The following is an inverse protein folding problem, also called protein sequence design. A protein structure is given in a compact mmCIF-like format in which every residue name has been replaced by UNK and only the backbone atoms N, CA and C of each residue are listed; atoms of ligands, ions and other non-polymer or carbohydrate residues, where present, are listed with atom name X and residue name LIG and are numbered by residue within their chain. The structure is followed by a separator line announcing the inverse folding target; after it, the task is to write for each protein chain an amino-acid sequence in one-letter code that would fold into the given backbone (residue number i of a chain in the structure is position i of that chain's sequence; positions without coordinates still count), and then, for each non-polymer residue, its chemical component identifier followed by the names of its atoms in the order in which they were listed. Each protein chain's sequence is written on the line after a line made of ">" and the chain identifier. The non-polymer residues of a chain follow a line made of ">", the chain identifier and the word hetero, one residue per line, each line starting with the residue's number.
data_IF_657499746151
#
_entry.id   IF_657499746151
#
_cell.length_a   1.000
_cell.length_b   1.000
_cell.length_c   1.000
_cell.angle_alpha   90.00
_cell.angle_beta   90.00
_cell.angle_gamma   90.00
#
_symmetry.space_group_name_H-M   'P 1'
#
loop_
_entity.id
_entity.type
_entity.pdbx_description
1 polymer ?
#
# COMPACT_ATOMS: atom_id res chain seq x y z
N UNK A 1 -19.38 -7.90 15.78
CA UNK A 1 -19.03 -9.65 16.35
C UNK A 1 -18.49 -10.07 17.07
N UNK A 2 -18.57 -10.32 18.43
CA UNK A 2 -16.94 -10.44 19.45
C UNK A 2 -16.43 -11.76 18.94
N UNK A 3 -14.89 -11.33 19.40
CA UNK A 3 -13.94 -12.80 19.42
C UNK A 3 -14.67 -13.52 19.99
N UNK A 4 -15.35 -14.38 20.84
CA UNK A 4 -15.08 -15.18 20.92
C UNK A 4 -16.37 -16.21 19.90
N UNK A 5 -17.60 -15.80 19.51
CA UNK A 5 -18.18 -16.08 18.64
C UNK A 5 -17.69 -16.66 17.41
N UNK A 6 -16.72 -15.56 17.03
CA UNK A 6 -16.12 -15.75 15.56
C UNK A 6 -14.82 -17.33 15.53
N UNK A 7 -13.97 -17.23 17.36
CA UNK A 7 -13.25 -18.56 17.61
C UNK A 7 -14.08 -19.48 17.75
N UNK A 8 -15.37 -19.69 17.99
CA UNK A 8 -16.42 -20.71 18.04
C UNK A 8 -17.03 -21.52 16.90
N UNK A 9 -17.16 -20.46 15.60
CA UNK A 9 -17.06 -21.00 14.57
C UNK A 9 -16.02 -21.36 13.66
N UNK A 10 -15.14 -21.80 13.79
CA UNK A 10 -13.66 -22.18 13.71
C UNK A 10 -13.49 -23.42 14.55
N UNK A 11 -13.74 -23.05 15.69
CA UNK A 11 -12.93 -24.28 16.54
C UNK A 11 -13.39 -26.03 15.94
N UNK A 12 -12.51 -27.13 15.82
CA UNK A 12 -12.73 -28.46 15.61
C UNK A 12 -13.33 -28.08 13.52
N UNK A 13 -12.54 -26.96 13.01
CA UNK A 13 -12.99 -27.12 11.35
C UNK A 13 -12.50 -27.27 10.62
N UNK A 14 -12.22 -27.44 9.62
CA UNK A 14 -11.17 -27.67 8.28
C UNK A 14 -11.36 -26.43 7.64
N UNK A 15 -10.79 -25.14 8.04
CA UNK A 15 -10.95 -23.64 7.57
C UNK A 15 -9.66 -23.73 6.45
N UNK A 16 -10.46 -23.09 4.78
CA UNK A 16 -9.98 -22.60 4.16
C UNK A 16 -9.87 -20.92 3.87
N UNK A 17 -8.73 -20.43 3.61
CA UNK A 17 -8.81 -19.17 3.49
C UNK A 17 -8.30 -18.53 2.58
N UNK A 18 -8.59 -17.45 1.44
CA UNK A 18 -8.50 -17.20 -0.14
C UNK A 18 -7.78 -16.14 0.02
N UNK A 19 -6.26 -15.80 0.10
CA UNK A 19 -5.59 -14.68 -0.43
C UNK A 19 -4.33 -15.15 0.82
N UNK A 20 -3.36 -13.62 0.10
CA UNK A 20 -2.07 -14.35 1.08
C UNK A 20 -1.20 -12.95 1.35
N UNK A 21 -1.80 -12.08 1.93
CA UNK A 21 -2.14 -10.91 2.60
C UNK A 21 -2.23 -10.60 3.97
N UNK A 22 -1.76 -9.32 4.97
CA UNK A 22 -2.43 -9.10 5.75
C UNK A 22 -3.41 -9.85 6.82
N UNK A 23 -4.80 -9.50 6.03
CA UNK A 23 -6.17 -9.90 6.35
C UNK A 23 -6.04 -11.28 6.43
N UNK A 24 -5.75 -12.21 4.96
CA UNK A 24 -5.88 -13.45 5.24
C UNK A 24 -4.41 -14.38 6.23
N UNK A 25 -3.69 -13.73 6.37
CA UNK A 25 -1.95 -14.06 7.32
C UNK A 25 -3.10 -13.95 8.55
N UNK A 26 -3.67 -13.11 9.03
CA UNK A 26 -4.24 -12.84 10.60
C UNK A 26 -4.91 -13.73 10.49
N UNK A 27 -6.35 -13.67 9.63
CA UNK A 27 -7.64 -14.87 10.06
C UNK A 27 -5.99 -16.05 9.66
N UNK A 28 -5.50 -16.69 9.06
CA UNK A 28 -4.85 -18.07 9.41
C UNK A 28 -4.05 -18.31 10.18
N UNK A 29 -3.33 -17.31 11.07
CA UNK A 29 -2.63 -17.50 12.62
C UNK A 29 -4.03 -17.64 13.28
N UNK A 30 -4.83 -17.21 13.28
CA UNK A 30 -6.25 -17.29 14.65
C UNK A 30 -7.02 -19.07 14.27
N UNK A 31 -7.06 -19.45 13.32
CA UNK A 31 -7.34 -20.62 13.11
C UNK A 31 -6.16 -21.46 13.37
N UNK A 32 -5.23 -21.45 13.31
CA UNK A 32 -3.93 -22.29 13.86
C UNK A 32 -4.01 -21.93 15.17
N UNK A 33 -4.01 -21.04 15.92
CA UNK A 33 -4.35 -20.71 17.63
C UNK A 33 -5.16 -22.04 17.86
N UNK A 34 -6.51 -21.52 17.21
CA UNK A 34 -7.66 -22.93 17.57
C UNK A 34 -7.42 -24.13 17.87
N UNK A 35 -6.79 -24.43 16.70
CA UNK A 35 -7.23 -25.54 15.69
C UNK A 35 -5.74 -26.59 15.98
N UNK A 36 -4.70 -25.82 16.11
CA UNK A 36 -3.63 -26.56 15.97
C UNK A 36 -3.25 -27.19 14.91
N UNK A 37 -2.81 -28.16 14.27
CA UNK A 37 -2.29 -29.06 13.78
C UNK A 37 -3.12 -30.05 13.77
N UNK A 38 -3.96 -30.61 14.38
CA UNK A 38 -5.16 -31.47 14.00
C UNK A 38 -6.42 -30.74 13.17
N UNK A 39 -6.68 -29.83 13.16
CA UNK A 39 -7.63 -29.08 12.06
C UNK A 39 -6.58 -28.22 11.34
N UNK A 40 -5.75 -28.56 10.40
CA UNK A 40 -4.98 -27.28 10.15
C UNK A 40 -5.34 -25.98 8.97
N UNK A 41 -4.92 -25.25 9.36
CA UNK A 41 -5.64 -24.14 7.88
C UNK A 41 -4.76 -24.09 7.10
N UNK A 42 -5.72 -24.45 5.69
CA UNK A 42 -5.29 -24.06 4.19
C UNK A 42 -5.42 -22.83 3.77
N UNK A 43 -4.29 -21.95 3.37
CA UNK A 43 -4.38 -20.82 2.54
C UNK A 43 -4.30 -21.30 1.05
N UNK A 44 -5.29 -20.63 0.69
CA UNK A 44 -4.82 -21.09 -1.27
C UNK A 44 -4.88 -19.44 -1.91
N UNK A 45 -3.87 -19.49 -2.52
CA UNK A 45 -3.72 -18.41 -2.71
C UNK A 45 -2.66 -18.43 -4.34
N UNK A 46 -2.99 -16.93 -5.23
CA UNK A 46 -2.44 -16.84 -6.59
C UNK A 46 -0.91 -16.57 -6.96
N UNK A 47 -0.58 -15.45 -5.75
CA UNK A 47 0.46 -14.89 -5.94
C UNK A 47 1.02 -14.74 -4.55
N UNK A 48 2.71 -15.22 -4.53
CA UNK A 48 3.36 -14.90 -3.65
C UNK A 48 3.95 -13.36 -3.00
N UNK A 49 3.98 -13.01 -2.11
CA UNK A 49 4.28 -11.68 -1.86
C UNK A 49 5.43 -11.89 -0.51
N UNK A 50 5.63 -10.03 -0.68
CA UNK A 50 6.66 -9.88 0.55
C UNK A 50 6.45 -10.55 1.97
N UNK A 51 6.38 -11.29 2.66
CA UNK A 51 5.79 -11.67 3.92
C UNK A 51 7.33 -11.53 5.03
N UNK A 52 7.62 -10.11 5.47
CA UNK A 52 8.70 -9.67 6.11
C UNK A 52 8.53 -10.15 7.45
N UNK A 53 9.58 -10.37 8.62
CA UNK A 53 9.16 -10.40 9.93
C UNK A 53 9.51 -9.50 10.89
N UNK A 54 10.22 -8.44 9.91
CA UNK A 54 9.57 -6.54 10.33
C UNK A 54 10.19 -5.95 9.08
N UNK A 55 10.17 -4.79 9.62
CA UNK A 55 10.63 -3.61 8.33
C UNK A 55 11.88 -3.29 8.76
N UNK A 56 12.95 -4.17 9.34
CA UNK A 56 14.20 -3.73 9.37
C UNK A 56 15.04 -4.34 8.54
N UNK A 57 16.13 -4.11 8.16
CA UNK A 57 17.35 -4.12 7.18
C UNK A 57 18.82 -4.51 7.81
N UNK A 58 19.20 -5.76 8.37
CA UNK A 58 20.34 -5.54 8.67
C UNK A 58 20.40 -5.09 10.34
N UNK A 59 19.49 -4.79 10.99
CA UNK A 59 18.94 -4.53 12.16
C UNK A 59 18.69 -2.96 12.54
N UNK A 60 18.64 -1.97 10.73
CA UNK A 60 18.37 -0.65 10.64
C UNK A 60 16.59 -0.89 10.34
N UNK A 61 16.45 0.11 10.98
CA UNK A 61 14.59 0.61 10.54
C UNK A 61 14.29 0.83 9.16
N UNK A 62 13.91 0.07 8.27
CA UNK A 62 13.27 0.79 6.99
C UNK A 62 12.78 1.79 6.38
N UNK A 63 12.22 2.85 7.45
CA UNK A 63 12.22 3.98 7.54
C UNK A 63 13.14 4.92 7.26
N UNK A 64 14.52 4.28 7.75
CA UNK A 64 15.52 5.27 7.56
C UNK A 64 16.44 5.11 5.71
N UNK A 65 15.45 4.00 5.20
CA UNK A 65 15.81 3.97 4.07
C UNK A 65 14.73 4.06 2.53
N UNK A 66 13.65 4.66 3.23
CA UNK A 66 12.38 5.04 2.43
C UNK A 66 11.46 6.42 2.64
N UNK A 67 11.91 6.72 3.86
CA UNK A 67 10.96 8.04 4.45
C UNK A 67 11.80 9.26 4.83
N UNK A 68 12.93 9.53 3.18
CA UNK A 68 14.16 10.87 3.93
C UNK A 68 14.09 10.90 2.22
N UNK A 69 14.91 12.37 2.38
CA UNK A 69 14.70 12.81 0.76
C UNK A 69 15.74 12.18 0.23
N UNK A 70 16.48 11.63 0.63
CA UNK A 70 17.93 11.08 0.05
C UNK A 70 17.63 9.69 -0.72
N UNK A 71 16.71 8.92 -0.25
CA UNK A 71 16.16 7.98 -0.78
C UNK A 71 15.23 8.40 -2.12
N UNK A 72 14.27 9.06 -2.07
CA UNK A 72 13.72 9.87 -3.10
C UNK A 72 14.48 10.35 -4.20
N UNK A 73 15.76 10.90 -3.60
CA UNK A 73 16.53 11.00 -4.95
C UNK A 73 17.04 9.76 -6.04
N UNK A 74 16.83 8.68 -5.24
CA UNK A 74 16.88 7.28 -6.76
C UNK A 74 15.87 6.76 -7.29
N UNK A 75 14.73 7.98 -6.97
CA UNK A 75 13.38 7.34 -7.44
C UNK A 75 12.99 8.50 -8.54
N UNK A 76 12.68 8.68 -9.35
CA UNK A 76 12.28 9.30 -10.76
C UNK A 76 10.91 9.66 -9.99
N UNK A 77 10.55 11.02 -9.85
CA UNK A 77 9.36 11.53 -9.15
C UNK A 77 8.67 12.38 -10.21
N UNK A 78 7.43 12.70 -9.93
CA UNK A 78 6.45 13.72 -11.00
C UNK A 78 6.91 14.72 -10.72
N UNK A 79 6.93 15.45 -11.88
CA UNK A 79 7.23 17.15 -12.39
C UNK A 79 8.50 17.57 -11.97
N UNK A 80 9.92 16.78 -11.60
CA UNK A 80 10.88 16.93 -10.93
C UNK A 80 12.25 17.27 -12.02
N UNK A 81 11.53 17.74 -13.30
CA UNK A 81 12.68 18.03 -14.32
C UNK A 81 14.27 17.48 -14.07
N UNK A 82 14.91 18.62 -14.39
CA UNK A 82 16.52 18.08 -14.48
C UNK A 82 16.97 17.19 -13.40
N UNK A 83 15.95 16.97 -11.88
CA UNK A 83 16.67 15.84 -11.11
C UNK A 83 16.34 14.77 -11.27
N UNK A 84 15.28 13.70 -12.49
CA UNK A 84 15.83 13.04 -12.99
C UNK A 84 17.03 12.58 -13.85
N UNK A 85 17.58 13.41 -14.08
CA UNK A 85 19.04 12.64 -14.52
C UNK A 85 19.76 12.46 -13.50
N UNK A 86 19.37 12.67 -12.18
CA UNK A 86 20.11 12.15 -10.83
C UNK A 86 19.70 10.66 -10.44
N UNK A 87 18.18 10.56 -10.55
CA UNK A 87 17.58 9.04 -10.31
C UNK A 87 18.05 8.02 -11.10
N UNK A 88 18.48 8.63 -12.91
CA UNK A 88 18.86 7.86 -13.74
C UNK A 88 20.03 7.29 -13.53
N UNK A 89 20.79 8.46 -13.13
CA UNK A 89 22.75 8.06 -12.70
C UNK A 89 22.95 7.87 -11.55
N UNK A 90 22.01 7.35 -10.46
CA UNK A 90 21.44 6.13 -9.48
C UNK A 90 21.09 5.06 -9.16
N UNK A 91 20.57 4.91 -10.94
CA UNK A 91 19.82 3.90 -10.59
C UNK A 91 20.51 2.41 -10.69
N UNK A 92 22.02 2.19 -10.53
CA UNK A 92 22.60 1.06 -10.32
C UNK A 92 22.79 1.03 -8.75
N UNK A 93 22.80 2.62 -7.69
CA UNK A 93 22.56 2.45 -6.77
C UNK A 93 21.67 1.76 -5.78
N UNK A 94 20.64 1.98 -6.34
CA UNK A 94 19.39 1.62 -6.42
C UNK A 94 18.86 0.56 -6.27
N UNK A 95 19.38 -0.10 -7.26
CA UNK A 95 19.21 -1.45 -8.06
C UNK A 95 19.94 -2.41 -6.44
N UNK A 96 21.67 -2.12 -6.83
CA UNK A 96 22.04 -3.17 -5.35
C UNK A 96 21.76 -2.92 -4.08
N UNK A 97 21.24 -1.13 -3.80
CA UNK A 97 20.66 -1.56 -2.01
C UNK A 97 19.54 -2.83 -2.21
N UNK A 98 18.47 -2.90 -2.66
CA UNK A 98 17.38 -2.98 -2.85
C UNK A 98 17.24 -4.47 -3.69
N UNK A 99 18.70 -4.94 -3.67
CA UNK A 99 18.69 -6.24 -3.92
C UNK A 99 19.74 -7.04 -3.19
N UNK A 100 20.29 -6.31 -2.20
CA UNK A 100 20.75 -6.62 -1.28
C UNK A 100 20.06 -6.67 0.15
N UNK A 101 18.93 -6.13 0.00
CA UNK A 101 17.46 -5.99 1.26
C UNK A 101 17.02 -7.33 0.59
N UNK A 102 16.17 -7.30 -0.54
CA UNK A 102 16.01 -8.47 -1.19
C UNK A 102 16.60 -9.85 -1.04
N UNK A 103 17.82 -10.08 -1.31
CA UNK A 103 18.40 -11.01 -0.48
C UNK A 103 18.27 -11.50 0.87
N UNK A 104 18.22 -10.53 1.93
CA UNK A 104 18.25 -10.56 3.26
C UNK A 104 16.62 -11.53 3.66
N UNK A 105 16.07 -10.32 3.18
CA UNK A 105 14.66 -11.30 3.10
C UNK A 105 13.76 -11.90 2.71
N UNK A 106 14.82 -12.85 1.93
CA UNK A 106 14.70 -14.10 0.99
C UNK A 106 15.17 -14.87 1.81
N UNK A 107 15.82 -15.26 2.64
CA UNK A 107 16.45 -15.95 3.58
C UNK A 107 15.46 -16.97 3.97
N UNK A 108 14.57 -16.59 5.13
CA UNK A 108 13.66 -17.08 5.52
C UNK A 108 12.17 -17.71 4.56
N UNK A 109 11.98 -16.24 3.89
CA UNK A 109 11.11 -17.51 2.64
C UNK A 109 11.42 -18.26 2.07
N UNK A 110 13.10 -18.58 1.39
CA UNK A 110 13.51 -19.32 0.65
C UNK A 110 13.28 -20.92 1.21
N UNK A 111 13.06 -20.80 2.71
CA UNK A 111 12.86 -22.42 2.89
C UNK A 111 11.11 -22.93 2.73
N UNK A 112 10.52 -21.86 3.01
CA UNK A 112 9.18 -22.22 2.30
C UNK A 112 8.80 -21.88 0.84
N UNK A 113 9.93 -21.66 0.04
CA UNK A 113 9.15 -21.63 -1.24
C UNK A 113 8.61 -20.32 -1.55
N UNK A 114 8.64 -19.35 -0.59
CA UNK A 114 7.60 -18.28 -0.27
C UNK A 114 7.89 -16.71 -1.12
N UNK A 115 9.74 -17.10 -1.63
CA UNK A 115 10.01 -15.97 -2.00
C UNK A 115 8.90 -15.45 -3.49
N UNK A 116 8.54 -14.25 -4.00
CA UNK A 116 7.59 -13.60 -4.87
C UNK A 116 8.44 -13.55 -6.30
N UNK A 117 7.75 -13.98 -6.97
CA UNK A 117 8.27 -13.49 -8.44
C UNK A 117 8.72 -11.51 -9.32
N UNK A 118 8.21 -10.98 -8.39
CA UNK A 118 8.43 -9.53 -8.18
C UNK A 118 9.12 -9.11 -7.18
N UNK A 119 9.76 -7.91 -7.22
CA UNK A 119 11.51 -7.25 -6.61
C UNK A 119 10.66 -6.87 -5.33
N UNK A 120 11.98 -6.80 -4.39
CA UNK A 120 11.15 -5.83 -2.74
C UNK A 120 11.13 -4.39 -3.22
N UNK A 121 11.66 -4.38 -4.34
CA UNK A 121 11.31 -2.30 -4.84
C UNK A 121 10.51 -2.21 -5.14
N UNK A 122 9.94 -3.22 -6.07
CA UNK A 122 8.06 -3.24 -6.30
C UNK A 122 7.34 -3.30 -5.69
N UNK A 123 7.68 -4.09 -4.79
CA UNK A 123 6.56 -4.88 -3.33
C UNK A 123 6.77 -3.12 -2.53
N UNK A 124 7.29 -3.03 -2.31
CA UNK A 124 7.08 -1.27 -1.72
C UNK A 124 7.00 -0.21 -2.38
N UNK A 125 7.05 -0.25 -3.87
CA UNK A 125 6.40 1.17 -4.54
C UNK A 125 5.14 0.92 -4.69
N UNK A 126 4.58 -0.25 -4.36
CA UNK A 126 2.84 -0.82 -4.96
C UNK A 126 2.69 -0.66 -3.67
N UNK A 127 3.29 -0.68 -2.39
CA UNK A 127 2.47 -1.41 -0.91
C UNK A 127 1.94 -2.41 -1.02
N UNK A 128 2.44 -3.76 -1.63
CA UNK A 128 2.07 -5.22 -1.79
C UNK A 128 3.28 -5.94 -0.65
N UNK A 129 3.39 -5.49 0.36
CA UNK A 129 4.68 -6.04 1.09
C UNK A 129 3.95 -5.56 3.11
N UNK A 130 4.27 -6.72 4.04
CA UNK A 130 3.60 -7.08 4.93
C UNK A 130 4.19 -7.79 5.90
N UNK A 131 4.33 -7.12 7.44
CA UNK A 131 4.81 -7.59 8.46
C UNK A 131 3.34 -8.85 8.64
N UNK A 132 5.06 -10.24 8.91
CA UNK A 132 3.65 -11.73 8.81
C UNK A 132 3.46 -11.54 10.69
N UNK A 133 2.46 -12.07 10.77
CA UNK A 133 1.59 -12.54 12.27
C UNK A 133 2.90 -13.08 13.08
N UNK A 134 2.66 -13.70 14.38
CA UNK A 134 3.44 -13.85 15.54
C UNK A 134 4.09 -15.46 14.78
N UNK A 135 4.61 -15.89 14.20
CA UNK A 135 4.73 -17.42 14.33
C UNK A 135 4.93 -17.91 13.11
N UNK A 136 4.79 -17.50 12.42
CA UNK A 136 3.89 -17.40 10.63
C UNK A 136 4.88 -19.01 9.97
N UNK A 137 5.50 -17.99 10.20
CA UNK A 137 6.77 -19.43 9.01
C UNK A 137 7.09 -20.77 10.37
N UNK A 138 6.89 -20.40 11.59
CA UNK A 138 7.07 -21.93 12.30
C UNK A 138 5.43 -22.45 12.14
N UNK A 139 4.54 -22.09 12.18
CA UNK A 139 3.26 -22.48 11.79
C UNK A 139 3.21 -23.47 10.63
N UNK A 140 3.95 -22.92 9.61
CA UNK A 140 4.33 -23.24 8.33
C UNK A 140 5.20 -24.70 8.29
N UNK A 141 5.92 -24.08 9.43
CA UNK A 141 6.82 -26.02 9.57
C UNK A 141 6.21 -27.12 10.62
N UNK A 142 5.44 -26.36 11.66
CA UNK A 142 4.32 -27.64 11.99
C UNK A 142 3.44 -28.02 11.02
N UNK A 143 3.20 -27.35 10.19
CA UNK A 143 2.00 -27.95 9.46
C UNK A 143 0.37 -27.57 10.06
N UNK A 144 0.74 -26.68 10.82
CA UNK A 144 -0.66 -25.66 11.64
C UNK A 144 -1.55 -24.65 10.64
N UNK A 145 -0.60 -24.63 9.64
CA UNK A 145 -1.06 -23.53 8.25
C UNK A 145 -0.31 -24.38 7.07
N UNK A 146 -1.52 -24.34 6.32
CA UNK A 146 -1.14 -25.34 4.91
C UNK A 146 -1.04 -24.61 3.59
N UNK A 147 0.00 -24.11 2.80
CA UNK A 147 -0.11 -23.34 1.63
C UNK A 147 -0.42 -23.76 0.60
N UNK A 148 -1.12 -23.59 -0.17
CA UNK A 148 -1.74 -24.04 -1.57
C UNK A 148 -1.85 -23.27 -3.20
N UNK A 149 -0.68 -23.30 -3.87
CA UNK A 149 -0.67 -22.00 -4.59
C UNK A 149 -1.49 -22.87 -5.77
N UNK A 150 -2.50 -21.85 -6.48
CA UNK A 150 -3.64 -21.95 -7.71
C UNK A 150 -3.14 -21.00 -8.24
N UNK A 151 -3.71 -21.55 -9.63
CA UNK A 151 -3.80 -20.62 -11.03
C UNK A 151 -5.75 -20.01 -11.18
N UNK A 152 -6.28 -21.19 -10.73
CA UNK A 152 -7.62 -21.20 -10.69
C UNK A 152 -8.20 -21.90 -9.60
N UNK A 153 -9.53 -21.38 -8.74
CA UNK A 153 -10.18 -22.78 -8.01
C UNK A 153 -11.71 -22.48 -8.35
N UNK A 154 -12.21 -23.07 -7.86
CA UNK A 154 -14.05 -23.48 -7.63
C UNK A 154 -14.11 -24.09 -6.25
N UNK A 155 -15.33 -24.20 -6.11
CA UNK A 155 -16.22 -24.31 -4.77
C UNK A 155 -16.76 -25.25 -5.14
N UNK A 156 -16.52 -26.70 -4.40
CA UNK A 156 -17.73 -27.86 -4.36
C UNK A 156 -18.19 -28.18 -3.53
N UNK A 157 -19.31 -29.01 -3.12
CA UNK A 157 -19.89 -29.53 -1.79
C UNK A 157 -18.89 -29.84 -1.11
N UNK A 158 -17.58 -30.43 -0.77
CA UNK A 158 -16.55 -31.01 -0.16
C UNK A 158 -15.54 -29.64 0.14
N UNK A 159 -15.64 -28.39 -0.55
CA UNK A 159 -14.89 -27.53 -0.24
C UNK A 159 -13.83 -26.78 -1.24
N UNK A 160 -12.93 -26.85 -1.23
CA UNK A 160 -12.45 -26.16 -2.51
C UNK A 160 -11.42 -26.15 -3.53
N UNK A 161 -11.96 -27.24 -4.79
CA UNK A 161 -11.42 -27.87 -5.62
C UNK A 161 -10.42 -26.46 -6.29
N UNK A 162 -8.69 -26.97 -6.48
CA UNK A 162 -7.50 -25.94 -6.25
C UNK A 162 -7.00 -26.88 -7.72
N UNK A 163 -7.16 -26.31 -8.94
CA UNK A 163 -5.92 -26.19 -10.31
C UNK A 163 -5.13 -26.79 -9.76
N UNK A 164 -4.87 -28.29 -10.57
CA UNK A 164 -3.72 -29.51 -10.72
C UNK A 164 -3.88 -30.03 -9.66
N UNK A 165 -4.94 -30.22 -8.61
CA UNK A 165 -5.13 -30.77 -7.60
C UNK A 165 -6.04 -32.33 -7.67
N UNK A 166 -5.53 -33.51 -7.50
CA UNK A 166 -6.40 -34.69 -7.89
C UNK A 166 -7.44 -34.81 -6.84
N UNK A 167 -7.63 -33.45 -5.71
CA UNK A 167 -9.13 -33.82 -4.66
C UNK A 167 -9.15 -32.55 -4.92
N UNK A 168 -10.36 -32.29 -3.93
CA UNK A 168 -11.01 -30.81 -3.42
C UNK A 168 -9.97 -30.84 -1.70
N UNK A 169 -9.46 -29.58 -1.56
CA UNK A 169 -9.42 -29.20 -0.27
C UNK A 169 -10.54 -29.14 0.42
N UNK A 170 -10.68 -29.77 1.36
CA UNK A 170 -11.60 -30.36 2.21
C UNK A 170 -12.07 -29.29 3.18
N UNK A 171 -13.08 -28.84 3.42
CA UNK A 171 -13.41 -27.37 4.28
C UNK A 171 -14.59 -27.30 4.77
N UNK A 172 -15.04 -27.02 5.78
CA UNK A 172 -15.93 -26.43 6.68
C UNK A 172 -16.26 -25.33 6.86
N UNK A 173 -15.41 -23.66 6.52
CA UNK A 173 -15.49 -22.85 6.53
C UNK A 173 -14.51 -22.68 5.26
N UNK A 174 -15.00 -21.30 4.66
CA UNK A 174 -14.00 -20.94 3.61
C UNK A 174 -14.50 -19.69 3.74
N UNK A 175 -12.82 -19.08 4.08
CA UNK A 175 -12.75 -17.21 4.20
C UNK A 175 -12.47 -16.59 3.32
N UNK A 176 -12.64 -15.39 2.38
CA UNK A 176 -12.21 -15.01 1.45
C UNK A 176 -11.36 -13.26 1.98
N UNK A 177 -10.27 -13.84 1.92
CA UNK A 177 -9.33 -12.66 2.23
C UNK A 177 -8.49 -12.03 1.27
N UNK A 178 -9.59 -11.68 0.08
CA UNK A 178 -9.25 -11.20 -0.89
C UNK A 178 -9.25 -10.07 -1.37
N UNK A 179 -9.00 -9.12 -0.22
CA UNK A 179 -8.74 -7.97 -0.33
C UNK A 179 -10.48 -6.83 -0.58
N UNK A 180 -10.57 -5.75 -0.68
CA UNK A 180 -11.88 -4.76 -1.24
C UNK A 180 -11.53 -3.86 -2.50
N UNK A 181 -12.92 -3.67 -2.93
CA UNK A 181 -13.48 -3.12 -3.85
C UNK A 181 -13.45 -1.45 -4.25
N UNK A 182 -12.46 -0.88 -3.56
CA UNK A 182 -12.32 0.75 -3.63
C UNK A 182 -13.14 1.52 -4.29
N UNK A 183 -12.50 1.37 -5.51
CA UNK A 183 -13.30 1.49 -6.76
C UNK A 183 -14.58 1.76 -7.24
N UNK A 184 -15.21 0.30 -6.78
CA UNK A 184 -16.39 0.47 -6.92
C UNK A 184 -17.60 0.93 -6.02
N UNK A 185 -17.02 1.28 -4.52
CA UNK A 185 -17.37 1.92 -3.75
C UNK A 185 -17.55 3.81 -4.50
N UNK A 186 -16.61 3.79 -4.52
CA UNK A 186 -16.54 4.77 -5.26
C UNK A 186 -17.55 5.33 -6.09
N UNK A 187 -17.46 4.32 -7.28
CA UNK A 187 -18.60 4.79 -8.45
C UNK A 187 -19.99 4.74 -7.97
N UNK A 188 -19.97 3.78 -6.86
CA UNK A 188 -21.46 3.50 -6.60
C UNK A 188 -22.16 4.75 -5.54
N UNK A 189 -21.19 5.54 -5.00
CA UNK A 189 -21.11 6.79 -4.33
C UNK A 189 -22.69 7.92 -5.48
N UNK A 190 -21.92 7.81 -7.06
CA UNK A 190 -22.54 8.50 -8.06
C UNK A 190 -24.33 8.29 -8.90
N UNK A 191 -25.02 8.61 -8.16
CA UNK A 191 -26.46 8.17 -8.94
C UNK A 191 -26.10 8.35 -10.58
N UNK A 192 -25.55 9.71 -11.48
CA UNK A 192 -25.64 10.18 -12.42
C UNK A 192 -24.07 9.01 -13.04
N UNK A 193 -24.48 8.55 -14.19
CA UNK A 193 -23.74 7.96 -15.06
C UNK A 193 -22.44 8.34 -15.36
N UNK A 194 -22.73 10.01 -15.83
CA UNK A 194 -21.05 10.61 -16.35
C UNK A 194 -20.19 10.54 -15.02
N UNK A 195 -21.15 10.95 -13.54
CA UNK A 195 -19.47 10.94 -13.04
C UNK A 195 -18.88 9.74 -12.12
N UNK A 196 -19.98 8.09 -12.48
CA UNK A 196 -19.48 7.18 -12.43
C UNK A 196 -18.47 6.97 -13.19
N UNK A 197 -18.44 6.94 -14.53
CA UNK A 197 -17.55 7.16 -15.54
C UNK A 197 -16.17 7.89 -15.49
N UNK A 198 -16.47 9.19 -14.88
CA UNK A 198 -15.33 9.85 -14.19
C UNK A 198 -14.58 10.10 -13.17
N UNK A 199 -15.58 9.57 -12.24
CA UNK A 199 -14.79 8.97 -10.93
C UNK A 199 -13.71 8.06 -10.98
N UNK A 200 -13.33 6.94 -11.49
CA UNK A 200 -12.09 6.27 -11.21
C UNK A 200 -11.37 5.80 -12.22
N UNK A 201 -11.40 6.60 -13.63
CA UNK A 201 -11.09 6.22 -14.81
C UNK A 201 -11.59 4.96 -15.44
N UNK A 202 -10.37 4.45 -16.33
CA UNK A 202 -10.13 3.22 -17.17
C UNK A 202 -9.48 2.01 -16.46
N UNK A 203 -9.95 1.07 -16.74
CA UNK A 203 -8.96 0.19 -15.75
C UNK A 203 -7.51 0.00 -16.28
N UNK A 204 -6.95 0.83 -16.96
CA UNK A 204 -5.76 0.95 -18.09
C UNK A 204 -4.98 2.31 -17.01
N UNK A 205 -5.78 2.87 -16.69
CA UNK A 205 -5.22 4.21 -15.95
C UNK A 205 -5.63 4.47 -14.02
N UNK A 206 -4.52 4.93 -13.59
CA UNK A 206 -4.90 5.53 -12.37
C UNK A 206 -6.41 6.06 -11.82
N UNK A 207 -6.87 6.10 -10.54
CA UNK A 207 -7.72 6.85 -10.34
C UNK A 207 -7.18 8.11 -10.69
N UNK A 208 -8.15 8.80 -10.92
CA UNK A 208 -7.84 10.44 -11.22
C UNK A 208 -7.95 11.71 -10.35
N UNK A 209 -7.09 10.98 -9.68
CA UNK A 209 -7.29 12.75 -8.27
C UNK A 209 -5.82 13.22 -7.90
N UNK A 210 -6.02 14.82 -8.21
CA UNK A 210 -4.93 15.30 -7.89
C UNK A 210 -4.47 15.74 -6.72
N UNK A 211 -3.53 15.29 -6.23
CA UNK A 211 -3.25 15.34 -5.35
C UNK A 211 -3.36 13.88 -4.19
N UNK A 212 -4.02 13.15 -5.09
CA UNK A 212 -4.33 11.93 -4.50
C UNK A 212 -5.98 12.13 -3.72
N UNK A 213 -6.45 13.35 -3.98
CA UNK A 213 -8.28 14.25 -2.67
C UNK A 213 -8.65 14.82 -4.18
N UNK A 214 -8.41 15.15 -5.11
CA UNK A 214 -9.49 15.77 -5.58
C UNK A 214 -9.91 15.51 -7.39
N UNK A 215 -10.98 14.88 -7.43
CA UNK A 215 -10.97 14.40 -8.76
C UNK A 215 -11.01 16.24 -9.73
N UNK A 216 -10.41 15.94 -10.87
CA UNK A 216 -10.76 17.07 -11.68
C UNK A 216 -11.96 17.21 -12.21
N UNK A 217 -12.54 16.64 -12.91
CA UNK A 217 -13.99 16.26 -13.26
C UNK A 217 -15.37 16.61 -12.30
N UNK A 218 -15.12 16.45 -11.30
CA UNK A 218 -16.03 16.22 -10.21
C UNK A 218 -15.97 17.29 -9.39
N UNK A 219 -16.96 18.43 -9.71
CA UNK A 219 -16.65 19.67 -8.59
C UNK A 219 -17.57 19.06 -7.08
N UNK A 220 -16.77 20.20 -6.13
CA UNK A 220 -17.65 19.85 -4.84
C UNK A 220 -16.93 18.71 -4.22
N UNK A 221 -16.43 18.20 -4.19
CA UNK A 221 -15.86 17.02 -3.95
C UNK A 221 -14.35 16.43 -3.83
N UNK A 222 -14.01 15.89 -2.73
CA UNK A 222 -12.57 16.02 -2.18
C UNK A 222 -12.76 14.66 -1.36
N UNK A 223 -11.86 13.58 -2.26
CA UNK A 223 -11.75 12.04 -1.53
C UNK A 223 -10.32 12.13 -0.36
N UNK A 224 -10.39 11.88 0.97
CA UNK A 224 -9.32 11.44 1.57
C UNK A 224 -9.18 9.86 1.72
N UNK A 225 -8.23 9.09 1.55
CA UNK A 225 -7.45 7.88 2.04
C UNK A 225 -7.86 6.68 0.52
N UNK A 226 -7.84 7.41 -0.14
CA UNK A 226 -8.04 6.13 -1.53
C UNK A 226 -6.28 5.80 -1.65
N UNK A 227 -5.66 6.32 -1.67
CA UNK A 227 -4.17 6.04 -2.08
C UNK A 227 -3.32 5.45 -1.09
N UNK A 228 -2.39 4.07 -1.20
CA UNK A 228 -2.02 3.42 -0.28
C UNK A 228 -0.40 4.64 0.33
N UNK A 229 -0.56 4.37 1.62
CA UNK A 229 0.97 5.05 2.30
C UNK A 229 1.31 4.16 3.20
N UNK A 230 2.79 4.69 3.71
CA UNK A 230 3.22 3.77 5.04
C UNK A 230 2.22 4.13 6.03
N UNK A 231 1.26 5.25 6.28
CA UNK A 231 0.44 4.84 7.74
C UNK A 231 -0.80 5.50 6.99
N UNK A 232 -1.59 5.40 6.92
CA UNK A 232 -3.16 5.93 6.54
C UNK A 232 -3.34 7.30 7.52
N UNK A 233 -3.10 7.13 8.73
CA UNK A 233 -3.30 8.15 10.03
C UNK A 233 -2.73 9.46 9.44
N UNK A 234 -1.05 9.31 8.98
CA UNK A 234 -0.30 10.22 8.85
C UNK A 234 -0.50 10.70 7.13
N UNK A 235 -0.97 9.92 6.18
CA UNK A 235 -1.47 10.69 4.91
C UNK A 235 -2.49 11.41 4.75
N UNK A 236 -3.65 10.81 5.87
CA UNK A 236 -5.11 11.28 5.92
C UNK A 236 -4.64 13.04 6.94
N UNK A 237 -3.96 12.90 7.91
CA UNK A 237 -4.11 13.98 8.48
C UNK A 237 -3.32 15.24 7.43
N UNK A 238 -2.41 14.95 7.25
CA UNK A 238 -1.61 16.22 6.07
C UNK A 238 -2.83 16.70 4.94
N UNK A 239 -3.61 15.39 4.42
CA UNK A 239 -4.39 15.88 3.53
C UNK A 239 -5.85 17.08 3.93
N UNK A 240 -6.10 16.33 5.40
CA UNK A 240 -6.97 17.22 5.60
C UNK A 240 -6.38 18.55 5.92
N UNK A 241 -5.06 18.90 6.78
CA UNK A 241 -4.92 20.17 6.45
C UNK A 241 -4.37 20.84 5.22
N UNK A 242 -4.12 19.97 4.10
CA UNK A 242 -4.34 20.82 2.96
C UNK A 242 -5.48 20.97 2.17
N UNK A 243 -6.61 20.34 2.14
CA UNK A 243 -8.08 20.37 1.95
C UNK A 243 -8.67 21.25 3.04
N UNK A 244 -8.37 21.36 4.23
CA UNK A 244 -8.95 22.92 5.47
C UNK A 244 -8.22 24.01 4.38
N UNK A 245 -6.52 24.21 4.30
CA UNK A 245 -6.31 25.25 3.93
C UNK A 245 -7.11 25.57 2.25
N UNK A 246 -7.41 24.91 1.73
CA UNK A 246 -7.88 24.83 0.25
C UNK A 246 -9.72 25.72 0.57
N UNK A 247 -10.08 25.16 1.54
CA UNK A 247 -11.49 25.28 2.11
C UNK A 247 -11.96 26.30 2.43
N UNK A 248 -10.68 27.56 3.88
CA UNK A 248 -10.60 28.57 3.67
C UNK A 248 -9.72 29.20 3.01
N UNK A 249 -9.89 29.15 1.90
CA UNK A 249 -9.76 29.83 0.30
C UNK A 249 -8.03 30.56 0.53
N UNK A 250 -7.18 29.64 1.48
CA UNK A 250 -5.82 30.18 1.73
C UNK A 250 -4.83 30.24 0.47
N UNK A 251 -5.23 29.06 -0.36
CA UNK A 251 -5.01 28.91 -1.70
C UNK A 251 -5.92 28.18 -2.85
N UNK A 252 -5.55 28.40 -4.16
CA UNK A 252 -6.61 28.09 -5.50
C UNK A 252 -5.71 27.11 -6.11
N UNK A 253 -6.66 26.19 -6.53
CA UNK A 253 -6.40 24.80 -7.13
C UNK A 253 -6.10 25.48 -8.54
N UNK A 254 -4.86 24.48 -9.23
CA UNK A 254 -4.57 25.08 -10.54
C UNK A 254 -5.93 24.42 -11.70
N UNK A 255 -6.16 25.14 -12.91
CA UNK A 255 -7.28 24.65 -13.83
C UNK A 255 -7.45 23.49 -14.00
N UNK A 256 -8.34 22.78 -14.05
CA UNK A 256 -8.54 21.47 -14.67
C UNK A 256 -7.55 20.72 -15.51
N UNK A 257 -6.97 21.35 -16.69
CA UNK A 257 -6.18 20.73 -17.80
C UNK A 257 -4.20 20.49 -16.97
N UNK A 258 -4.38 21.67 -15.87
CA UNK A 258 -3.12 21.69 -14.85
C UNK A 258 -3.09 20.25 -14.13
N UNK A 259 -4.21 19.77 -13.57
CA UNK A 259 -4.71 19.16 -12.55
C UNK A 259 -4.65 17.61 -12.87
N UNK A 260 -5.16 17.64 -14.31
CA UNK A 260 -5.23 16.35 -15.44
C UNK A 260 -3.88 16.17 -15.83
N UNK A 261 -2.97 17.02 -16.04
CA UNK A 261 -1.37 16.68 -15.73
C UNK A 261 -0.90 16.20 -15.06
N UNK A 262 -1.00 16.81 -13.79
CA UNK A 262 -0.51 16.27 -12.79
C UNK A 262 -1.11 14.79 -12.61
N UNK A 263 -1.88 14.83 -12.40
CA UNK A 263 -2.51 13.51 -12.24
C UNK A 263 -1.74 12.11 -13.55
N UNK A 264 -1.93 12.85 -14.70
CA UNK A 264 -0.66 11.87 -15.50
C UNK A 264 0.49 11.76 -15.15
N UNK A 265 1.30 12.48 -14.81
CA UNK A 265 2.85 12.63 -14.11
C UNK A 265 2.86 11.54 -12.96
N UNK A 266 1.62 11.51 -11.73
CA UNK A 266 1.53 10.79 -11.22
C UNK A 266 1.48 9.24 -11.44
N UNK A 267 0.33 8.95 -12.69
CA UNK A 267 0.09 7.78 -13.44
C UNK A 267 1.79 7.33 -14.22
N UNK A 268 2.46 8.18 -15.24
CA UNK A 268 3.27 7.11 -14.82
C UNK A 268 4.63 7.04 -14.05
N UNK A 269 4.72 7.38 -12.87
CA UNK A 269 5.66 7.15 -12.25
C UNK A 269 4.89 5.90 -11.35
N UNK A 270 3.84 6.20 -10.98
CA UNK A 270 3.13 4.39 -10.84
C UNK A 270 3.32 3.23 -11.59
N UNK A 271 2.99 3.23 -12.70
CA UNK A 271 2.89 2.45 -13.77
C UNK A 271 4.68 2.33 -14.03
N UNK A 272 5.45 2.80 -14.17
CA UNK A 272 6.95 2.47 -13.51
C UNK A 272 7.28 1.71 -12.73
N UNK A 273 7.01 1.96 -11.80
CA UNK A 273 7.08 1.22 -10.74
C UNK A 273 6.63 0.67 -9.74
N UNK A 274 5.45 0.45 -9.53
CA UNK A 274 4.83 -0.10 -9.01
C UNK A 274 4.02 -1.56 -9.95
N UNK A 275 4.54 -1.49 -11.12
CA UNK A 275 3.99 -2.39 -12.78
C UNK A 275 2.83 -2.67 -12.32
N UNK A 276 2.23 -3.98 -12.97
CA UNK A 276 0.57 -4.20 -12.68
C UNK A 276 -0.36 -3.75 -11.65
N UNK A 277 0.57 -3.44 -10.68
CA UNK A 277 -0.29 -2.92 -8.99
C UNK A 277 -0.66 -1.20 -9.08
N UNK A 278 -0.32 -0.82 -10.39
CA UNK A 278 -0.49 0.53 -10.40
C UNK A 278 -1.37 1.38 -10.16
N UNK A 279 -2.85 0.40 -10.21
CA UNK A 279 -4.13 0.83 -9.72
C UNK A 279 -4.13 1.24 -8.15
N UNK A 280 -3.55 0.65 -7.69
CA UNK A 280 -3.57 0.81 -5.96
C UNK A 280 -2.87 2.10 -5.31
N UNK A 281 -2.33 2.89 -6.34
CA UNK A 281 -2.28 4.54 -6.11
C UNK A 281 -1.29 5.08 -4.98
N UNK A 282 -0.26 3.23 -4.92
CA UNK A 282 0.72 3.85 -3.60
C UNK A 282 1.44 4.97 -3.53
N UNK A 283 1.42 5.48 -2.90
CA UNK A 283 2.96 6.75 -2.46
C UNK A 283 3.73 6.37 -1.79
N UNK A 284 4.05 4.90 -1.48
CA UNK A 284 4.62 5.16 -0.12
C UNK A 284 6.07 5.24 -0.03
N UNK A 285 6.72 5.21 -1.32
CA UNK A 285 8.02 5.78 -1.23
C UNK A 285 8.60 6.82 -1.98
N UNK A 286 7.44 7.77 -1.89
CA UNK A 286 7.36 9.37 -2.70
C UNK A 286 6.90 10.36 -1.08
N UNK A 287 6.86 9.74 -0.01
CA UNK A 287 5.92 10.27 0.66
C UNK A 287 6.12 11.56 0.57
N UNK A 288 7.92 11.70 1.24
CA UNK A 288 8.37 13.36 1.69
C UNK A 288 7.56 14.11 0.14
N UNK A 289 8.80 14.01 -0.89
CA UNK A 289 7.99 14.28 -2.47
C UNK A 289 6.51 14.85 -2.35
N UNK A 290 6.12 13.84 -2.17
CA UNK A 290 4.20 14.14 -1.83
C UNK A 290 3.87 15.03 -0.77
N UNK A 291 4.54 14.89 -0.09
CA UNK A 291 4.06 16.26 1.58
C UNK A 291 4.64 17.31 0.97
N UNK A 292 5.63 17.32 0.07
CA UNK A 292 6.44 18.87 -0.29
C UNK A 292 5.46 19.62 -1.00
N UNK A 293 4.58 18.75 -1.86
CA UNK A 293 3.76 19.12 -2.81
C UNK A 293 2.80 20.02 -2.31
N UNK A 294 2.16 19.37 -1.45
CA UNK A 294 1.38 19.78 -0.31
C UNK A 294 1.30 21.43 0.53
N UNK A 295 2.97 21.20 0.74
CA UNK A 295 3.26 22.27 1.75
C UNK A 295 3.32 23.21 0.52
N UNK A 296 3.88 23.26 -0.51
CA UNK A 296 4.15 23.77 -1.88
C UNK A 296 2.61 24.96 -1.97
N UNK A 297 1.73 24.20 -2.29
CA UNK A 297 -0.06 24.59 -2.41
C UNK A 297 -0.19 25.28 -1.09
N UNK A 298 -0.24 24.89 -0.31
CA UNK A 298 0.03 25.67 0.84
C UNK A 298 0.47 26.98 1.22
N UNK A 299 1.61 27.21 0.59
CA UNK A 299 3.00 28.25 0.77
C UNK A 299 3.59 27.92 2.08
N UNK A 300 3.38 27.07 2.55
CA UNK A 300 5.01 26.42 3.73
C UNK A 300 6.10 25.98 2.71
N UNK A 301 6.98 26.26 3.82
CA UNK A 301 8.28 25.57 3.54
C UNK A 301 8.12 24.08 3.56
N UNK A 302 8.66 23.05 2.44
CA UNK A 302 8.54 21.87 2.37
C UNK A 302 9.57 21.56 3.53
N UNK A 303 10.67 22.04 3.48
CA UNK A 303 11.73 21.68 4.40
C UNK A 303 11.36 21.70 5.76
N UNK A 304 11.56 20.69 6.90
CA UNK A 304 10.76 20.67 8.37
C UNK A 304 12.25 20.42 9.66
N UNK A 305 13.38 19.69 8.61
CA UNK A 305 14.39 19.92 9.67
C UNK A 305 15.12 20.56 9.79
N UNK A 306 16.11 20.88 10.73
CA UNK A 306 17.32 21.59 10.64
C UNK A 306 18.65 21.39 10.37
N UNK A 307 18.89 21.93 8.92
CA UNK A 307 19.77 21.80 8.13
C UNK A 307 19.93 20.98 6.79
N UNK A 308 20.90 21.29 5.86
CA UNK A 308 20.88 20.19 4.54
C UNK A 308 20.38 18.84 5.11
N UNK A 309 22.22 18.79 5.97
CA UNK A 309 22.37 17.05 6.47
C UNK A 309 20.79 16.21 6.72
N UNK A 310 20.12 17.30 7.61
CA UNK A 310 19.03 16.53 8.60
C UNK A 310 17.80 16.23 7.28
N UNK A 311 17.72 17.56 6.35
CA UNK A 311 16.77 17.48 5.91
C UNK A 311 16.95 15.87 4.36
N UNK A 312 18.59 16.00 4.09
CA UNK A 312 18.76 14.84 3.44
C UNK A 312 18.09 13.47 3.61
N UNK A 313 18.73 13.27 5.16
CA UNK A 313 18.91 11.91 5.70
C UNK A 313 18.27 11.53 7.06
N UNK A 314 17.51 12.48 7.71
CA UNK A 314 16.70 12.44 8.56
C UNK A 314 15.50 11.37 8.09
N UNK A 315 14.37 10.50 8.93
CA UNK A 315 13.26 10.14 8.59
C UNK A 315 12.17 11.43 9.08
N UNK A 316 11.55 11.48 7.62
CA UNK A 316 9.96 12.20 7.96
C UNK A 316 9.14 11.38 8.51
N UNK A 317 8.15 11.99 9.35
CA UNK A 317 7.14 11.75 9.86
C UNK A 317 5.99 12.72 10.37
N UNK A 318 5.01 12.39 11.00
CA UNK A 318 3.84 12.91 11.33
C UNK A 318 4.04 14.52 12.32
N UNK A 319 5.28 14.23 12.96
CA UNK A 319 5.81 15.33 14.01
C UNK A 319 6.34 16.71 12.85
N UNK A 320 6.77 16.53 11.91
CA UNK A 320 7.35 17.38 11.13
C UNK A 320 6.45 18.21 10.67
N UNK A 321 5.48 18.08 10.59
CA UNK A 321 4.24 18.66 9.86
C UNK A 321 2.58 19.12 10.62
N UNK A 322 3.03 19.07 12.20
CA UNK A 322 2.50 19.24 13.41
C UNK A 322 1.87 20.74 12.93
N UNK A 323 2.59 21.35 12.79
CA UNK A 323 2.36 22.97 12.46
C UNK A 323 1.77 23.35 11.22
N UNK A 324 1.52 23.01 10.38
CA UNK A 324 0.90 23.50 9.58
C UNK A 324 -0.44 24.36 9.46
N UNK A 325 -1.19 24.22 10.32
CA UNK A 325 -2.33 24.94 10.66
C UNK A 325 -2.06 26.21 11.78
N UNK A 326 -1.36 25.93 12.38
CA UNK A 326 -0.74 27.57 13.08
C UNK A 326 -0.21 28.63 12.53
N UNK A 327 -0.33 28.70 11.23
CA UNK A 327 0.76 29.80 10.30
C UNK A 327 -0.20 30.59 10.24
N UNK A 328 -1.51 30.33 9.90
CA UNK A 328 -2.60 31.48 9.52
C UNK A 328 -2.97 32.35 10.85
N UNK A 329 -2.04 33.37 10.05
CA UNK A 329 -2.34 34.95 10.55
C UNK A 329 -3.65 35.51 10.23
N UNK A 330 -4.88 35.47 10.83
CA UNK A 330 -5.84 36.28 10.99
C UNK A 330 -6.24 36.86 9.88
N UNK A 331 -6.36 37.09 8.99
CA UNK A 331 -6.96 38.05 7.82
C UNK A 331 -8.15 38.22 8.10
N UNK A 332 -8.61 39.09 9.22
CA UNK A 332 -9.70 39.38 9.74
C UNK A 332 -10.16 40.65 8.55
N UNK A 333 -11.78 40.37 7.62
CA UNK A 333 -11.54 41.09 6.90
C UNK A 333 -13.06 42.25 7.99
#
# INVERSE_FOLDING_TARGET
>A
MGTSKAKDMIRGKRVTVVGYMKSALDIATECAEVNGTAHPCTMVFRTKHWIVPDYSVWGINGKNFTLNRFSELLIHKPGEGLLSILATLLTPLRWAFYKLAESYYSIPMKKHGMVPDHSLFQALAAAIICVTPKDHYKRLEEGSIMLKKYKTFSLCKEGVLVDGEPSPVKSDVVIFGTGFKGDEKIKDMFTSEYFRNVAIGSESTTVPLYRECINPKIPQLAVIGYSDTHSNIYASDIRAKWLARFLDGSFRLPNVAAMQKDVLEWEKYMKRYCGRYFRRSSIMILNTWYNDQLCRDMGCNPWRKKGFFSELFEVYGPGDYANLLSNSKSKEH
#
